data_IF_636276711757
#
_entry.id   IF_636276711757
#
_cell.length_a   1.000
_cell.length_b   1.000
_cell.length_c   1.000
_cell.angle_alpha   90.00
_cell.angle_beta   90.00
_cell.angle_gamma   90.00
#
_symmetry.space_group_name_H-M   'P 1'
#
loop_
_entity.id
_entity.type
_entity.pdbx_description
1 polymer ?
#
# COMPACT_ATOMS: atom_id res chain seq x y z
N UNK A 1 24.46 -42.17 33.31
CA UNK A 1 24.30 -40.86 32.39
C UNK A 1 23.32 -39.93 32.65
N UNK A 2 23.18 -38.37 32.93
CA UNK A 2 21.80 -37.96 33.02
C UNK A 2 21.78 -37.04 31.77
N UNK A 3 20.40 -37.64 31.38
CA UNK A 3 19.88 -37.35 30.18
C UNK A 3 18.92 -36.04 30.45
N UNK A 4 19.22 -34.56 30.22
CA UNK A 4 18.51 -33.34 30.40
C UNK A 4 17.86 -33.56 29.01
N UNK A 5 16.42 -32.94 28.81
CA UNK A 5 16.04 -32.95 27.51
C UNK A 5 15.19 -31.57 27.71
N UNK A 6 15.97 -30.60 27.67
CA UNK A 6 15.39 -28.89 27.43
C UNK A 6 14.74 -29.20 26.54
N UNK A 7 13.02 -29.44 26.93
CA UNK A 7 11.72 -28.79 26.04
C UNK A 7 11.78 -27.13 26.07
N UNK A 8 12.60 -26.58 24.92
CA UNK A 8 12.61 -25.10 24.82
C UNK A 8 10.81 -24.75 24.06
N UNK A 9 9.90 -24.45 25.16
CA UNK A 9 8.46 -23.78 24.90
C UNK A 9 8.92 -22.72 24.55
N UNK A 10 9.19 -21.93 23.20
CA UNK A 10 8.82 -20.80 22.92
C UNK A 10 7.54 -20.11 22.83
N UNK A 11 7.16 -19.41 24.18
CA UNK A 11 5.97 -18.55 23.86
C UNK A 11 6.13 -17.61 23.11
N UNK A 12 5.54 -17.78 22.05
CA UNK A 12 5.21 -17.10 21.28
C UNK A 12 4.28 -15.83 21.51
N UNK A 13 4.27 -14.85 22.57
CA UNK A 13 3.07 -13.56 22.78
C UNK A 13 3.02 -12.92 21.34
N UNK A 14 1.69 -13.37 21.17
CA UNK A 14 1.25 -12.92 20.05
C UNK A 14 0.44 -11.59 20.30
N UNK A 15 1.26 -10.29 20.27
CA UNK A 15 0.86 -8.81 20.01
C UNK A 15 -0.43 -9.28 18.56
N UNK A 16 -1.59 -9.19 19.34
CA UNK A 16 -2.58 -9.19 18.70
C UNK A 16 -2.55 -7.21 18.25
N UNK A 17 -1.53 -7.06 17.25
CA UNK A 17 -1.53 -5.88 16.51
C UNK A 17 -2.87 -5.81 16.06
N UNK A 18 -3.98 -5.02 16.16
CA UNK A 18 -5.18 -4.76 15.74
C UNK A 18 -4.88 -3.53 14.67
N UNK A 19 -4.56 -4.03 13.21
CA UNK A 19 -4.20 -3.02 12.11
C UNK A 19 -4.75 -1.75 12.46
N UNK A 20 -4.18 -0.52 11.89
CA UNK A 20 -4.58 1.01 12.09
C UNK A 20 -5.26 1.15 11.10
N UNK A 21 -6.08 2.49 10.91
CA UNK A 21 -6.75 2.85 10.20
C UNK A 21 -6.39 4.59 10.25
N UNK A 22 -5.65 5.11 9.65
CA UNK A 22 -5.58 6.39 9.60
C UNK A 22 -6.28 7.47 9.07
N UNK A 23 -6.77 8.50 9.75
CA UNK A 23 -8.20 9.15 9.66
C UNK A 23 -7.55 10.57 9.48
N UNK A 24 -8.04 11.21 8.71
CA UNK A 24 -7.38 12.54 7.98
C UNK A 24 -9.06 13.40 7.74
N UNK A 25 -8.87 14.97 7.84
CA UNK A 25 -9.90 15.51 7.60
C UNK A 25 -9.65 16.91 7.20
N UNK A 26 -10.08 17.27 5.37
CA UNK A 26 -9.63 18.36 4.66
C UNK A 26 -11.51 19.33 4.89
N UNK A 27 -10.91 20.58 5.25
CA UNK A 27 -11.92 21.37 5.24
C UNK A 27 -12.16 22.04 3.95
N UNK A 28 -13.10 22.33 3.24
CA UNK A 28 -13.53 23.16 1.44
C UNK A 28 -14.64 23.89 1.50
N UNK A 29 -14.51 25.01 0.63
CA UNK A 29 -15.65 25.56 0.25
C UNK A 29 -16.25 25.23 -0.77
N UNK A 30 -17.48 25.40 -1.13
CA UNK A 30 -18.10 25.30 -1.90
C UNK A 30 -17.84 26.18 -3.66
N UNK A 31 -16.80 26.97 -3.21
CA UNK A 31 -16.15 27.71 -4.07
C UNK A 31 -15.11 27.99 -3.83
N UNK A 32 -14.10 29.01 -4.28
CA UNK A 32 -12.81 29.86 -3.77
C UNK A 32 -13.63 31.13 -2.96
N UNK A 33 -14.35 31.86 -3.38
CA UNK A 33 -15.29 32.64 -2.69
C UNK A 33 -16.60 32.29 -1.79
N UNK A 34 -16.83 31.00 -1.41
CA UNK A 34 -17.61 30.64 -1.11
C UNK A 34 -17.88 30.59 0.44
N UNK A 35 -19.30 30.28 0.91
CA UNK A 35 -19.46 30.81 2.38
C UNK A 35 -19.62 29.40 2.93
N UNK A 36 -20.20 28.08 2.03
CA UNK A 36 -20.82 27.00 2.32
C UNK A 36 -19.48 26.34 2.72
N UNK A 37 -19.41 25.78 4.20
CA UNK A 37 -18.02 24.16 4.64
C UNK A 37 -18.45 23.08 4.65
N UNK A 38 -17.31 22.72 3.73
CA UNK A 38 -17.60 21.07 4.13
C UNK A 38 -16.71 20.28 4.75
N UNK A 39 -17.09 19.33 5.27
CA UNK A 39 -15.12 18.77 5.97
C UNK A 39 -16.10 17.30 5.39
N UNK A 40 -14.57 16.91 4.72
CA UNK A 40 -13.98 15.54 3.71
C UNK A 40 -13.24 14.99 4.49
N UNK A 41 -14.27 13.91 5.42
CA UNK A 41 -12.72 12.64 6.26
C UNK A 41 -12.64 11.85 4.68
N UNK A 42 -11.14 11.64 5.30
CA UNK A 42 -10.36 10.47 4.77
C UNK A 42 -10.02 9.48 5.45
N UNK A 43 -9.74 8.15 5.34
CA UNK A 43 -9.13 7.06 5.94
C UNK A 43 -8.31 6.09 5.15
N UNK A 44 -7.20 5.48 5.74
CA UNK A 44 -6.21 5.44 4.90
C UNK A 44 -6.18 3.92 5.73
N UNK A 45 -6.37 2.83 4.96
CA UNK A 45 -5.76 1.36 5.92
C UNK A 45 -4.27 1.48 6.22
N UNK A 46 -3.60 0.46 6.96
CA UNK A 46 -2.38 -0.05 6.87
C UNK A 46 -1.70 -0.69 6.14
N UNK A 47 -2.64 -1.62 5.66
CA UNK A 47 -2.21 -1.82 4.39
C UNK A 47 -2.05 -1.45 2.72
N UNK A 48 -2.89 -0.08 2.76
CA UNK A 48 -2.34 0.43 1.25
C UNK A 48 -1.50 1.55 1.85
N UNK A 49 -1.08 1.98 3.35
CA UNK A 49 -0.04 2.45 3.32
C UNK A 49 1.04 1.97 3.58
N UNK A 50 1.24 0.47 3.85
CA UNK A 50 2.38 -0.37 4.18
C UNK A 50 3.01 -0.58 2.70
N UNK A 51 1.98 -0.93 1.84
CA UNK A 51 2.03 -1.08 0.14
C UNK A 51 2.88 -0.21 -0.47
N UNK A 52 2.64 1.12 -0.69
CA UNK A 52 3.34 2.06 -1.23
C UNK A 52 4.45 2.58 -0.49
N UNK A 53 4.71 2.58 1.43
CA UNK A 53 5.99 2.56 1.62
C UNK A 53 6.99 1.14 1.42
N UNK A 54 6.29 0.24 1.15
CA UNK A 54 7.39 -0.97 0.21
C UNK A 54 7.63 -0.78 -1.22
N UNK A 55 7.09 -0.09 -1.51
CA UNK A 55 6.77 0.41 -3.24
C UNK A 55 8.35 0.68 -3.67
N UNK A 56 9.21 1.28 -4.92
CA UNK A 56 10.09 1.44 -5.26
C UNK A 56 9.94 3.74 -4.81
N UNK A 57 10.72 4.01 -4.48
CA UNK A 57 10.94 5.69 -4.22
C UNK A 57 11.95 6.04 -4.92
N UNK A 58 12.85 5.13 -5.65
CA UNK A 58 13.75 5.64 -6.65
C UNK A 58 13.98 6.47 -7.86
N UNK A 59 13.67 7.43 -8.19
CA UNK A 59 14.19 8.40 -9.16
C UNK A 59 15.70 8.24 -10.57
N UNK A 60 15.01 7.73 -11.38
CA UNK A 60 16.28 7.73 -12.46
C UNK A 60 16.58 8.60 -13.49
N UNK A 61 15.26 9.69 -13.57
CA UNK A 61 15.03 10.18 -14.48
C UNK A 61 14.20 11.50 -14.46
N UNK A 62 13.63 12.96 -14.57
CA UNK A 62 12.56 13.29 -14.58
C UNK A 62 11.21 12.96 -15.35
N UNK A 63 11.27 12.13 -16.11
CA UNK A 63 9.99 11.10 -16.11
C UNK A 63 9.63 10.64 -15.51
N UNK A 64 10.33 9.57 -14.78
CA UNK A 64 9.76 8.66 -13.39
C UNK A 64 8.92 9.41 -12.50
N UNK A 65 8.75 10.55 -12.47
CA UNK A 65 7.91 11.61 -11.70
C UNK A 65 6.34 11.73 -11.67
N UNK A 66 5.94 10.90 -13.19
CA UNK A 66 5.00 10.47 -13.24
C UNK A 66 4.23 9.41 -12.81
N UNK A 67 5.47 8.45 -12.43
CA UNK A 67 4.97 6.91 -11.45
C UNK A 67 4.36 7.19 -10.21
N UNK A 68 5.13 9.00 -9.36
CA UNK A 68 4.28 9.09 -8.46
C UNK A 68 2.81 10.02 -8.27
N UNK A 69 2.16 9.51 -9.46
CA UNK A 69 0.75 10.13 -9.65
C UNK A 69 0.11 9.04 -9.60
N UNK A 70 -0.82 8.54 -8.41
CA UNK A 70 -1.74 7.57 -8.61
C UNK A 70 -3.11 7.55 -8.41
N UNK A 71 -3.85 7.82 -9.71
CA UNK A 71 -5.25 8.30 -9.65
C UNK A 71 -6.24 7.16 -8.80
N UNK A 72 -5.91 5.70 -9.91
CA UNK A 72 -6.78 5.14 -8.82
C UNK A 72 -6.88 4.84 -7.60
N UNK A 73 -5.71 4.79 -6.46
CA UNK A 73 -6.19 4.95 -4.87
C UNK A 73 -6.90 6.14 -4.34
N UNK A 74 -7.01 7.18 -5.17
CA UNK A 74 -7.63 8.94 -4.29
C UNK A 74 -9.03 8.84 -5.18
N UNK A 75 -9.11 7.99 -5.88
CA UNK A 75 -10.47 7.91 -6.82
C UNK A 75 -11.49 8.49 -6.14
N UNK A 76 -11.57 7.85 -4.65
CA UNK A 76 -13.18 7.91 -3.82
C UNK A 76 -13.18 9.77 -3.27
N UNK A 77 -11.98 10.37 -3.21
CA UNK A 77 -11.57 11.64 -3.39
C UNK A 77 -12.17 12.42 -4.25
N UNK A 78 -11.55 12.18 -5.50
CA UNK A 78 -12.62 12.98 -6.44
C UNK A 78 -13.51 12.64 -6.65
N UNK A 79 -14.35 11.94 -6.06
CA UNK A 79 -15.73 11.28 -6.44
C UNK A 79 -16.65 12.11 -5.93
N UNK A 80 -16.10 12.15 -4.25
CA UNK A 80 -16.56 13.23 -3.36
C UNK A 80 -16.73 14.50 -3.48
N UNK A 81 -15.69 14.85 -3.83
CA UNK A 81 -15.14 16.42 -4.74
C UNK A 81 -16.31 16.60 -5.79
N UNK A 82 -16.51 16.21 -6.72
CA UNK A 82 -17.77 16.00 -7.93
C UNK A 82 -19.25 16.02 -6.87
N UNK A 83 -19.29 15.57 -5.96
CA UNK A 83 -20.67 15.73 -4.92
C UNK A 83 -20.88 17.13 -5.21
N UNK A 84 -19.66 18.00 -5.09
CA UNK A 84 -19.98 19.44 -4.12
C UNK A 84 -19.44 20.47 -5.17
N UNK A 85 -19.17 20.14 -6.43
CA UNK A 85 -18.29 21.32 -7.18
C UNK A 85 -19.50 20.41 -8.67
N UNK A 86 -19.83 21.48 -9.74
CA UNK A 86 -20.16 21.13 -10.51
C UNK A 86 -20.08 21.61 -11.78
N UNK A 87 -18.22 21.99 -11.88
CA UNK A 87 -17.87 23.19 -12.72
C UNK A 87 -16.33 22.31 -12.75
N UNK A 88 -15.45 22.30 -13.54
CA UNK A 88 -13.83 21.88 -13.31
C UNK A 88 -13.00 22.50 -12.57
N UNK A 89 -12.89 24.25 -12.53
CA UNK A 89 -12.44 25.28 -12.18
C UNK A 89 -12.80 24.99 -10.74
N UNK A 90 -14.30 24.79 -10.66
CA UNK A 90 -14.47 24.45 -8.86
C UNK A 90 -13.84 23.52 -8.25
N UNK A 91 -14.08 22.32 -9.41
CA UNK A 91 -13.53 20.94 -9.00
C UNK A 91 -11.83 21.20 -8.59
N UNK A 92 -11.07 21.68 -9.59
CA UNK A 92 -9.76 22.27 -9.90
C UNK A 92 -9.44 22.47 -8.42
N UNK A 93 -9.73 24.03 -8.04
CA UNK A 93 -9.52 24.47 -6.69
C UNK A 93 -9.87 23.94 -5.68
N UNK A 94 -11.19 23.07 -5.66
CA UNK A 94 -11.28 22.02 -4.26
C UNK A 94 -9.87 21.10 -3.88
N UNK A 95 -9.59 20.90 -4.96
CA UNK A 95 -7.86 20.12 -5.06
C UNK A 95 -6.94 20.33 -4.41
N UNK A 96 -7.16 22.15 -4.92
CA UNK A 96 -6.16 22.59 -4.46
C UNK A 96 -6.36 23.19 -2.76
N UNK A 97 -7.42 23.42 -2.51
CA UNK A 97 -7.74 23.11 -1.04
C UNK A 97 -7.57 22.19 0.22
N UNK A 98 -7.65 21.23 -0.60
CA UNK A 98 -6.42 19.95 0.10
C UNK A 98 -5.56 20.36 0.11
N UNK A 99 -4.57 20.43 -0.31
CA UNK A 99 -3.17 20.08 -0.59
C UNK A 99 -2.79 21.42 0.04
N UNK A 100 -3.45 22.32 -0.05
CA UNK A 100 -2.76 23.55 1.15
C UNK A 100 -2.75 23.41 2.35
N UNK A 101 -4.10 21.98 3.00
CA UNK A 101 -4.20 22.27 4.37
C UNK A 101 -2.90 20.97 4.75
N UNK A 102 -2.00 20.68 4.06
CA UNK A 102 -0.50 19.88 4.12
C UNK A 102 0.53 20.81 4.73
N UNK A 103 0.88 20.82 6.15
CA UNK A 103 2.17 21.20 6.52
C UNK A 103 3.49 21.18 5.59
N UNK A 104 3.58 22.43 4.98
CA UNK A 104 5.33 22.00 3.97
C UNK A 104 6.65 21.85 5.14
N UNK A 105 6.72 20.84 4.68
CA UNK A 105 8.35 20.34 5.22
C UNK A 105 9.15 19.81 3.93
N UNK A 106 10.53 20.15 3.54
CA UNK A 106 11.53 19.42 2.55
C UNK A 106 11.55 17.81 3.12
N UNK A 107 11.14 16.90 2.28
CA UNK A 107 11.55 15.60 2.34
C UNK A 107 12.34 14.50 0.97
N UNK A 108 12.96 14.07 1.70
CA UNK A 108 13.72 13.11 1.03
C UNK A 108 13.43 12.14 1.68
N UNK A 109 13.32 10.67 0.49
CA UNK A 109 13.44 11.42 -0.88
C UNK A 109 11.52 11.01 -0.79
N UNK A 110 11.42 11.32 -2.47
CA UNK A 110 9.74 11.84 -2.74
C UNK A 110 9.16 10.39 -2.35
N UNK A 111 8.16 10.84 -2.14
CA UNK A 111 6.54 9.31 -1.67
C UNK A 111 5.50 9.19 -2.27
N UNK A 112 4.78 8.53 -2.04
CA UNK A 112 3.85 8.24 -3.10
C UNK A 112 2.41 9.07 -1.97
N UNK A 113 1.42 9.59 -2.84
CA UNK A 113 0.32 10.48 -2.27
C UNK A 113 -0.42 9.70 -0.99
N UNK A 114 -0.32 8.35 -1.14
CA UNK A 114 -1.36 8.01 0.23
C UNK A 114 -0.33 7.64 1.45
N UNK A 115 1.45 7.52 0.92
CA UNK A 115 2.10 7.75 2.16
C UNK A 115 2.00 9.77 3.01
N UNK A 116 2.24 10.50 1.81
CA UNK A 116 2.08 11.90 2.15
C UNK A 116 0.52 12.15 2.81
N UNK A 117 -0.21 11.70 2.71
CA UNK A 117 -1.65 11.53 3.41
C UNK A 117 -1.73 11.13 5.06
N UNK A 118 -1.04 10.03 4.53
CA UNK A 118 -0.94 9.23 6.44
C UNK A 118 0.10 10.50 6.60
N UNK A 119 1.36 10.94 6.34
CA UNK A 119 2.49 11.25 7.05
C UNK A 119 2.10 12.90 7.51
N UNK A 120 1.52 13.30 6.44
CA UNK A 120 0.32 14.59 6.78
C UNK A 120 1.60 15.74 6.77
N UNK A 121 2.70 15.53 5.73
CA UNK A 121 3.93 16.65 5.88
C UNK A 121 4.54 16.48 4.57
N UNK A 122 4.77 17.43 3.62
CA UNK A 122 5.34 17.40 2.31
C UNK A 122 6.20 18.40 1.96
N UNK A 123 6.63 18.51 1.06
CA UNK A 123 6.97 19.70 0.34
C UNK A 123 6.70 19.45 -1.40
N UNK A 124 6.88 20.13 -2.39
CA UNK A 124 5.99 21.00 -3.48
C UNK A 124 5.88 19.94 -4.46
N UNK A 125 7.05 18.57 -4.61
CA UNK A 125 6.50 17.97 -5.53
C UNK A 125 5.27 16.48 -4.60
N UNK A 126 5.56 16.67 -3.77
CA UNK A 126 4.48 15.44 -3.10
C UNK A 126 3.10 16.09 -3.01
N UNK A 127 2.74 17.22 -2.70
CA UNK A 127 1.98 18.10 -3.15
C UNK A 127 1.03 18.05 -4.70
N UNK A 128 2.66 18.13 -5.25
CA UNK A 128 1.88 18.11 -6.83
C UNK A 128 1.40 16.60 -7.04
N UNK A 129 2.18 15.53 -6.55
CA UNK A 129 1.32 14.17 -6.86
C UNK A 129 -0.03 13.80 -6.38
N UNK A 130 -0.25 14.63 -4.72
CA UNK A 130 -1.63 14.64 -4.54
C UNK A 130 -2.46 15.03 -5.49
N UNK A 131 -2.32 16.04 -6.05
CA UNK A 131 -3.69 17.24 -7.00
C UNK A 131 -3.24 16.59 -7.98
N UNK A 132 -2.32 16.32 -8.78
CA UNK A 132 -2.50 15.57 -10.09
C UNK A 132 -3.29 14.08 -9.76
N UNK A 133 -2.97 13.62 -8.71
CA UNK A 133 -3.90 12.09 -8.68
C UNK A 133 -4.96 12.36 -8.18
N UNK A 134 -5.58 13.28 -7.97
CA UNK A 134 -7.15 13.51 -7.60
C UNK A 134 -7.80 14.22 -8.16
N UNK A 135 -6.91 15.14 -9.43
CA UNK A 135 -7.31 15.87 -10.46
C UNK A 135 -7.74 15.07 -11.54
N UNK A 136 -6.52 13.69 -12.14
CA UNK A 136 -6.64 12.54 -12.77
C UNK A 136 -7.94 11.84 -12.80
N UNK A 137 -7.86 11.42 -11.49
CA UNK A 137 -8.76 10.96 -11.09
C UNK A 137 -10.47 11.08 -11.62
N UNK A 138 -10.47 12.40 -10.98
CA UNK A 138 -11.58 13.15 -11.95
C UNK A 138 -11.59 13.39 -13.12
N UNK A 139 -11.00 12.77 -13.94
CA UNK A 139 -11.24 13.01 -15.30
C UNK A 139 -10.49 14.64 -15.99
N UNK A 140 -10.12 15.04 -15.21
CA UNK A 140 -9.22 16.13 -16.24
C UNK A 140 -8.15 15.93 -16.59
N UNK A 141 -8.31 16.38 -17.45
CA UNK A 141 -6.09 16.47 -17.99
C UNK A 141 -5.26 17.37 -17.39
N UNK A 142 -4.51 16.53 -16.83
CA UNK A 142 -3.26 17.16 -16.34
C UNK A 142 -1.61 17.12 -16.34
N UNK A 143 -0.72 17.70 -16.36
CA UNK A 143 0.76 17.86 -16.07
C UNK A 143 1.26 18.17 -15.11
N UNK A 144 2.08 17.58 -14.75
CA UNK A 144 3.51 18.02 -13.90
C UNK A 144 4.16 19.26 -14.32
N UNK A 145 4.53 20.27 -14.03
CA UNK A 145 5.59 21.37 -14.01
C UNK A 145 6.60 21.17 -13.15
N UNK A 146 7.62 20.76 -13.49
CA UNK A 146 9.10 20.58 -12.84
C UNK A 146 10.13 21.74 -13.31
N UNK A 147 10.36 22.82 -12.54
CA UNK A 147 11.02 24.05 -12.74
C UNK A 147 12.71 23.83 -11.99
N UNK A 148 13.09 22.76 -12.48
CA UNK A 148 14.26 22.69 -12.16
C UNK A 148 15.21 23.49 -11.78
N UNK A 149 15.64 24.71 -12.37
CA UNK A 149 16.52 25.82 -12.07
C UNK A 149 15.89 26.44 -10.36
N UNK A 150 14.59 26.36 -9.71
CA UNK A 150 13.67 26.95 -9.23
C UNK A 150 13.52 25.85 -8.04
N UNK A 151 14.13 24.45 -8.24
CA UNK A 151 13.92 23.91 -7.19
C UNK A 151 12.21 23.44 -7.07
N UNK A 152 11.28 23.83 -7.98
CA UNK A 152 10.02 23.41 -7.19
C UNK A 152 9.44 22.76 -8.35
N UNK A 153 7.99 21.95 -7.87
CA UNK A 153 7.32 21.41 -8.44
C UNK A 153 5.78 21.74 -8.29
N UNK A 154 5.08 21.66 -9.57
CA UNK A 154 3.56 21.89 -9.18
C UNK A 154 2.77 21.53 -10.40
N UNK A 155 1.37 21.81 -10.80
CA UNK A 155 0.87 21.30 -11.85
C UNK A 155 0.25 22.30 -12.95
N UNK A 156 -0.09 22.08 -14.25
CA UNK A 156 -0.65 22.42 -15.20
C UNK A 156 -1.88 21.64 -14.90
N UNK A 157 -3.29 22.16 -15.13
CA UNK A 157 -4.54 21.76 -15.29
C UNK A 157 -5.56 22.32 -16.52
N UNK A 158 -5.87 21.25 -17.48
CA UNK A 158 -6.25 22.06 -18.50
C UNK A 158 -8.12 22.15 -18.16
N UNK A 159 -8.70 23.20 -18.39
CA UNK A 159 -10.07 23.62 -18.06
C UNK A 159 -10.99 23.54 -19.39
N UNK A 160 -12.30 23.08 -19.42
CA UNK A 160 -13.29 23.56 -20.39
C UNK A 160 -13.27 24.76 -20.65
N UNK A 161 -13.43 26.03 -19.57
CA UNK A 161 -13.26 27.46 -19.63
C UNK A 161 -11.77 28.23 -19.29
N UNK A 162 -11.67 29.00 -19.77
CA UNK A 162 -10.37 30.24 -19.24
C UNK A 162 -11.00 30.31 -17.66
N UNK A 163 -9.98 30.18 -16.74
CA UNK A 163 -10.09 30.26 -14.93
C UNK A 163 -10.95 31.94 -14.46
N UNK A 164 -11.95 31.93 -14.32
CA UNK A 164 -12.83 32.98 -13.83
C UNK A 164 -12.84 33.28 -12.51
N UNK A 165 -12.07 32.78 -11.40
CA UNK A 165 -11.96 32.50 -9.91
C UNK A 165 -11.03 33.39 -9.48
N UNK A 166 -9.12 33.09 -10.79
CA UNK A 166 -8.45 33.69 -11.37
C UNK A 166 -8.17 35.24 -10.77
N UNK A 167 -7.62 35.85 -9.57
CA UNK A 167 -7.67 37.29 -8.54
C UNK A 167 -6.81 38.44 -9.88
N UNK A 168 -6.51 37.93 -10.76
CA UNK A 168 -5.78 38.51 -11.67
C UNK A 168 -5.48 38.04 -12.98
N UNK A 169 -4.34 38.08 -13.31
CA UNK A 169 -3.92 37.16 -15.11
C UNK A 169 -3.54 36.09 -14.75
N UNK A 170 -4.69 35.14 -15.73
CA UNK A 170 -4.14 34.05 -15.53
C UNK A 170 -3.04 33.80 -16.42
N UNK A 171 -2.51 32.90 -16.38
CA UNK A 171 -1.18 32.31 -16.14
C UNK A 171 -1.42 30.60 -16.65
N UNK A 172 -0.57 30.36 -18.04
CA UNK A 172 -1.08 28.92 -18.41
C UNK A 172 0.50 28.73 -20.00
N UNK A 173 0.72 27.09 -19.29
CA UNK A 173 1.59 26.77 -20.18
C UNK A 173 0.76 25.88 -21.06
N UNK A 174 1.56 25.91 -23.03
CA UNK A 174 0.67 25.44 -23.60
C UNK A 174 2.04 24.04 -23.78
N UNK A 175 1.10 22.99 -24.09
CA UNK A 175 1.65 21.69 -24.57
C UNK A 175 1.11 20.91 -25.58
N UNK A 176 1.92 20.46 -26.90
CA UNK A 176 0.91 19.92 -27.93
C UNK A 176 -0.68 20.73 -28.22
N UNK A 177 -0.56 22.03 -28.43
CA UNK A 177 -1.81 22.95 -28.70
C UNK A 177 -2.76 23.17 -27.61
N UNK A 178 -2.56 22.26 -26.46
CA UNK A 178 -3.82 22.60 -25.03
C UNK A 178 -2.80 23.06 -24.14
N UNK A 179 -4.01 24.22 -23.65
CA UNK A 179 -3.57 24.99 -22.89
C UNK A 179 -3.96 24.18 -21.15
N UNK A 180 -2.58 24.52 -20.28
CA UNK A 180 -2.58 23.70 -19.02
C UNK A 180 -2.69 25.32 -18.41
N UNK A 181 -3.61 25.56 -17.52
CA UNK A 181 -3.45 27.26 -16.15
C UNK A 181 -2.70 26.30 -14.96
N UNK A 182 -1.48 27.06 -14.37
CA UNK A 182 -0.80 26.86 -13.35
C UNK A 182 -1.65 26.90 -12.43
N UNK A 183 -1.41 25.84 -11.65
CA UNK A 183 -2.61 25.72 -10.14
C UNK A 183 -1.30 25.11 -9.15
N UNK A 184 -0.77 26.45 -8.35
CA UNK A 184 0.11 26.54 -7.56
C UNK A 184 -0.18 25.36 -6.16
N UNK A 185 0.49 23.81 -5.78
CA UNK A 185 -0.13 23.35 -4.57
C UNK A 185 0.11 23.52 -3.26
N UNK A 186 1.77 24.68 -3.33
CA UNK A 186 2.32 24.92 -1.96
C UNK A 186 1.35 26.58 -2.11
N UNK A 187 0.77 26.50 -0.43
CA UNK A 187 0.09 27.73 0.35
C UNK A 187 -0.24 27.34 1.35
N UNK A 188 0.19 28.51 2.47
CA UNK A 188 0.11 28.70 3.98
C UNK A 188 -1.50 28.41 4.39
N UNK A 189 -2.23 29.56 3.72
CA UNK A 189 -3.78 29.48 3.91
C UNK A 189 -4.58 28.71 3.19
N UNK A 190 -5.16 27.87 3.06
CA UNK A 190 -5.91 26.39 2.41
C UNK A 190 -7.42 27.87 2.01
N UNK A 191 -7.84 28.41 2.86
CA UNK A 191 -9.11 29.45 2.51
C UNK A 191 -8.65 30.92 1.09
N UNK A 192 -7.68 31.01 1.41
CA UNK A 192 -7.53 32.36 0.43
C UNK A 192 -6.21 32.07 -0.23
N UNK A 193 -5.48 30.86 -0.57
CA UNK A 193 -4.57 30.40 -0.88
C UNK A 193 -4.29 30.61 -2.80
N UNK A 194 -3.88 29.53 -3.70
CA UNK A 194 -3.40 29.68 -4.79
C UNK A 194 -4.77 29.12 -5.32
N UNK A 195 -5.18 29.87 -6.33
CA UNK A 195 -6.14 29.72 -7.52
C UNK A 195 -5.60 29.31 -8.74
N UNK A 196 -6.61 28.25 -9.34
CA UNK A 196 -6.00 27.52 -11.29
C UNK A 196 -5.85 29.15 -11.81
N UNK A 197 -5.10 29.15 -12.38
CA UNK A 197 -4.62 30.35 -13.44
C UNK A 197 -3.82 31.15 -12.58
N UNK A 198 -3.18 31.05 -11.21
CA UNK A 198 -2.39 32.27 -10.36
C UNK A 198 -1.10 31.52 -10.52
N UNK A 199 0.14 32.40 -10.73
CA UNK A 199 1.54 31.81 -10.57
C UNK A 199 2.25 33.02 -9.67
N UNK A 200 3.14 32.10 -9.05
CA UNK A 200 3.84 33.31 -7.98
C UNK A 200 4.63 34.07 -8.85
N UNK A 201 5.38 34.87 -8.19
CA UNK A 201 6.42 35.59 -9.02
C UNK A 201 7.48 35.41 -9.38
N UNK A 202 8.17 34.24 -8.66
CA UNK A 202 9.03 33.73 -8.84
C UNK A 202 9.15 33.11 -9.97
N UNK A 203 7.84 32.02 -10.74
CA UNK A 203 8.20 31.21 -11.33
C UNK A 203 7.39 31.69 -12.85
N UNK A 204 7.05 33.42 -12.63
CA UNK A 204 6.29 33.50 -14.03
C UNK A 204 6.92 34.17 -15.51
N UNK A 205 8.22 33.74 -15.42
CA UNK A 205 9.42 34.07 -16.61
C UNK A 205 10.16 32.20 -16.24
N UNK A 206 9.96 31.37 -15.47
CA UNK A 206 10.53 30.38 -15.11
C UNK A 206 9.65 29.28 -16.90
N UNK A 207 10.80 28.77 -17.31
CA UNK A 207 9.95 27.46 -18.63
C UNK A 207 10.11 25.97 -17.20
N UNK A 208 8.94 25.50 -17.38
CA UNK A 208 9.12 24.16 -16.61
C UNK A 208 9.40 23.42 -17.25
N UNK A 209 9.76 22.08 -16.85
CA UNK A 209 9.63 20.77 -18.37
C UNK A 209 8.33 20.63 -17.85
N UNK A 210 7.54 19.67 -19.18
CA UNK A 210 6.25 19.71 -18.64
C UNK A 210 6.58 18.18 -18.81
N UNK A 211 5.47 17.14 -17.92
CA UNK A 211 5.55 15.50 -17.58
C UNK A 211 4.36 14.97 -17.64
N UNK A 212 3.72 15.06 -19.10
CA UNK A 212 2.54 14.08 -18.65
C UNK A 212 2.49 12.50 -18.05
N UNK A 213 1.15 12.47 -17.72
CA UNK A 213 0.81 11.70 -16.77
C UNK A 213 0.63 10.38 -17.59
N UNK A 214 0.55 9.75 -18.89
CA UNK A 214 0.56 8.63 -19.22
C UNK A 214 1.16 7.26 -19.06
N UNK A 215 2.53 7.83 -18.26
CA UNK A 215 3.14 6.63 -16.96
C UNK A 215 2.96 6.56 -15.57
N UNK A 216 1.97 7.22 -15.57
CA UNK A 216 1.05 7.03 -13.75
C UNK A 216 0.79 5.84 -13.57
N UNK A 217 0.47 5.78 -12.59
CA UNK A 217 0.01 4.33 -11.91
C UNK A 217 -1.83 3.93 -11.85
N UNK A 218 -1.85 3.04 -12.96
CA UNK A 218 -3.57 2.44 -13.51
C UNK A 218 -3.76 1.65 -12.41
N UNK A 219 -3.69 0.89 -11.83
CA UNK A 219 -4.17 0.19 -10.77
C UNK A 219 -3.15 0.10 -9.45
N UNK A 220 -3.58 0.13 -8.00
CA UNK A 220 -3.66 -0.17 -7.06
C UNK A 220 -4.24 -1.34 -6.13
N UNK A 221 -3.86 -1.78 -5.47
CA UNK A 221 -4.28 -3.10 -4.25
C UNK A 221 -5.16 -2.76 -3.53
N UNK A 222 -5.93 -1.42 -3.66
CA UNK A 222 -6.29 -0.37 -2.61
C UNK A 222 -6.94 0.52 -3.10
N UNK A 223 -7.71 1.46 -2.63
CA UNK A 223 -7.98 3.05 -2.13
C UNK A 223 -8.51 3.58 -0.67
N UNK A 224 -8.05 4.96 -0.86
CA UNK A 224 -8.28 5.38 0.32
C UNK A 224 -9.98 5.43 0.56
N UNK A 225 -10.83 5.52 1.75
CA UNK A 225 -12.20 6.13 2.14
C UNK A 225 -12.25 7.57 1.89
N UNK A 226 -13.48 7.77 1.55
CA UNK A 226 -13.62 9.31 1.69
C UNK A 226 -15.13 9.57 1.86
N UNK A 227 -15.40 10.30 2.68
CA UNK A 227 -16.93 11.08 2.75
C UNK A 227 -16.94 11.91 3.53
N UNK A 228 -18.07 12.80 2.95
CA UNK A 228 -18.28 14.07 4.15
C UNK A 228 -19.13 13.54 5.25
N UNK A 229 -19.85 12.32 5.66
CA UNK A 229 -20.49 11.35 6.88
C UNK A 229 -19.17 10.76 7.47
N UNK A 230 -19.68 10.99 8.88
CA UNK A 230 -18.93 9.73 9.84
C UNK A 230 -19.07 8.51 9.05
N UNK A 231 -18.25 7.82 8.68
CA UNK A 231 -18.25 6.77 8.12
C UNK A 231 -18.53 5.43 9.54
N UNK A 232 -19.11 4.83 9.40
CA UNK A 232 -19.11 3.59 10.45
C UNK A 232 -17.77 2.70 10.33
N UNK A 233 -17.82 2.15 11.35
CA UNK A 233 -16.80 0.86 11.43
C UNK A 233 -16.72 -0.22 11.03
N UNK A 234 -15.66 -0.32 9.86
CA UNK A 234 -16.21 -2.65 9.22
C UNK A 234 -14.78 -2.90 10.39
N UNK A 235 -14.78 -4.43 10.12
CA UNK A 235 -13.79 -5.42 10.37
C UNK A 235 -13.83 -7.07 9.42
N UNK A 236 -12.60 -7.21 8.87
CA UNK A 236 -12.45 -8.01 8.37
C UNK A 236 -12.03 -8.85 9.21
N UNK A 237 -11.94 -10.30 8.60
CA UNK A 237 -11.41 -11.78 9.70
C UNK A 237 -10.57 -12.20 8.59
N UNK A 238 -9.63 -13.22 8.17
CA UNK A 238 -8.58 -14.37 7.96
C UNK A 238 -8.52 -15.32 8.45
N UNK A 239 -7.71 -16.32 8.15
CA UNK A 239 -7.95 -17.36 8.67
C UNK A 239 -7.25 -18.43 7.40
N UNK A 240 -6.70 -19.65 8.07
CA UNK A 240 -6.20 -20.15 6.80
C UNK A 240 -6.24 -21.52 6.92
N UNK A 241 -6.60 -22.47 6.03
CA UNK A 241 -6.76 -24.29 6.11
C UNK A 241 -5.44 -25.11 6.95
N UNK A 242 -4.28 -23.96 6.48
CA UNK A 242 -2.86 -24.78 7.38
C UNK A 242 -2.40 -23.78 7.57
N UNK A 243 -1.38 -23.37 8.58
CA UNK A 243 -0.31 -22.73 9.17
C UNK A 243 0.95 -23.46 8.71
N UNK A 244 1.04 -24.78 7.89
CA UNK A 244 1.97 -25.38 7.95
C UNK A 244 2.23 -26.45 6.77
N UNK A 245 2.68 -26.12 5.27
CA UNK A 245 2.33 -26.69 4.52
C UNK A 245 3.59 -26.73 3.59
N UNK A 246 3.95 -28.38 2.80
CA UNK A 246 4.95 -28.60 2.09
C UNK A 246 4.77 -27.79 0.34
N UNK A 247 5.88 -27.35 -0.01
CA UNK A 247 5.52 -26.92 -1.65
C UNK A 247 4.69 -27.89 -2.22
N UNK A 248 3.67 -27.11 -2.89
CA UNK A 248 2.88 -27.78 -4.29
C UNK A 248 1.34 -28.10 -3.41
N UNK A 249 1.89 -28.22 -1.72
CA UNK A 249 -0.03 -28.05 -1.32
C UNK A 249 -1.05 -26.77 -1.70
N UNK A 250 -1.97 -27.22 -1.54
CA UNK A 250 -3.08 -26.18 -1.71
C UNK A 250 -3.56 -25.53 -0.37
N UNK A 251 -3.47 -24.44 -0.05
CA UNK A 251 -3.94 -23.76 1.43
C UNK A 251 -5.22 -22.91 0.60
N UNK A 252 -6.04 -22.81 1.42
CA UNK A 252 -7.64 -21.93 1.39
C UNK A 252 -7.53 -20.91 2.33
N UNK A 253 -7.70 -20.09 2.22
CA UNK A 253 -8.06 -18.45 3.17
C UNK A 253 -9.32 -18.65 3.30
N UNK A 254 -10.03 -18.56 4.43
CA UNK A 254 -11.35 -17.98 4.36
C UNK A 254 -11.62 -16.66 5.09
N UNK A 255 -12.51 -15.90 4.80
CA UNK A 255 -12.60 -14.73 5.52
C UNK A 255 -14.03 -14.19 5.72
N UNK A 256 -14.13 -12.98 6.42
CA UNK A 256 -15.43 -12.44 6.00
C UNK A 256 -15.24 -10.99 6.57
N UNK A 257 -16.60 -10.02 5.90
CA UNK A 257 -16.24 -8.92 6.40
C UNK A 257 -17.39 -8.86 7.42
N UNK A 258 -17.37 -7.47 7.84
CA UNK A 258 -18.52 -7.65 9.17
C UNK A 258 -18.50 -5.60 9.07
N UNK A 259 -20.15 -5.17 8.74
CA UNK A 259 -21.21 -6.01 8.53
C UNK A 259 -21.19 -6.83 6.85
N UNK A 260 -22.34 -8.09 6.83
CA UNK A 260 -21.95 -8.86 5.63
C UNK A 260 -22.47 -7.55 4.40
N UNK A 261 -21.63 -7.50 3.62
CA UNK A 261 -22.06 -6.51 2.47
C UNK A 261 -21.71 -7.27 1.31
N UNK A 262 -22.17 -7.83 0.08
CA UNK A 262 -22.04 -8.51 -0.74
C UNK A 262 -21.00 -7.96 -1.96
N UNK A 263 -20.36 -8.55 -2.98
CA UNK A 263 -19.78 -8.27 -3.94
C UNK A 263 -19.03 -7.21 -3.95
N UNK A 264 -17.98 -6.98 -2.71
CA UNK A 264 -16.98 -5.96 -2.18
C UNK A 264 -15.77 -6.96 -2.63
N UNK A 265 -14.97 -5.74 -3.22
CA UNK A 265 -13.94 -6.35 -3.47
C UNK A 265 -12.68 -6.49 -2.43
N UNK A 266 -12.21 -7.85 -1.71
CA UNK A 266 -11.68 -7.71 -0.59
C UNK A 266 -9.73 -8.24 -1.49
N UNK A 267 -8.91 -7.27 -1.03
CA UNK A 267 -7.72 -7.45 -1.42
C UNK A 267 -6.54 -8.57 -0.73
N UNK A 268 -5.54 -9.25 -1.11
CA UNK A 268 -5.14 -10.02 -0.76
C UNK A 268 -4.09 -9.68 -0.72
N UNK A 269 -3.06 -9.24 0.23
CA UNK A 269 -1.97 -9.08 0.53
C UNK A 269 -1.18 -10.37 0.76
N UNK A 270 0.37 -10.15 0.25
CA UNK A 270 0.94 -11.10 0.77
C UNK A 270 2.62 -10.36 0.73
N UNK A 271 3.34 -10.78 1.70
CA UNK A 271 5.00 -10.18 2.19
C UNK A 271 5.48 -11.68 2.26
N UNK A 272 6.28 -12.44 1.46
CA UNK A 272 7.29 -13.72 1.66
C UNK A 272 8.88 -13.56 1.78
N UNK A 273 9.59 -14.08 2.81
CA UNK A 273 10.55 -14.25 3.35
C UNK A 273 11.13 -12.73 2.87
N UNK A 274 10.24 -11.18 3.95
CA UNK A 274 10.67 -10.57 3.63
C UNK A 274 11.17 -9.36 3.02
N UNK A 275 10.14 -10.13 1.73
CA UNK A 275 10.21 -9.13 0.74
C UNK A 275 8.88 -7.73 0.36
N UNK A 276 9.27 -6.75 0.03
CA UNK A 276 7.89 -5.59 -0.16
C UNK A 276 6.63 -6.74 -0.28
N UNK A 277 5.65 -5.76 0.64
CA UNK A 277 4.11 -6.10 0.40
C UNK A 277 3.92 -6.08 -0.99
N UNK A 278 3.04 -7.54 -1.47
CA UNK A 278 2.73 -6.72 -3.16
C UNK A 278 0.91 -7.92 -3.09
N UNK A 279 0.37 -7.73 -4.30
CA UNK A 279 -1.30 -8.12 -4.16
C UNK A 279 -0.85 -9.34 -4.42
N UNK A 280 -1.85 -10.78 -3.81
CA UNK A 280 -1.67 -11.83 -4.12
C UNK A 280 -2.94 -12.11 -5.24
N UNK A 281 -4.53 -11.85 -4.76
CA UNK A 281 -5.24 -11.43 -5.79
C UNK A 281 -6.52 -10.89 -5.07
N UNK A 282 -7.64 -10.43 -5.67
CA UNK A 282 -8.54 -9.56 -5.10
C UNK A 282 -9.77 -10.70 -5.19
N UNK A 283 -10.28 -10.98 -4.51
CA UNK A 283 -11.86 -11.69 -4.39
C UNK A 283 -13.27 -11.02 -4.08
N UNK A 284 -14.56 -11.48 -4.26
CA UNK A 284 -15.55 -10.74 -3.91
C UNK A 284 -15.87 -11.25 -2.44
N UNK A 285 -16.90 -10.22 -2.06
CA UNK A 285 -17.69 -11.51 -0.92
C UNK A 285 -18.77 -11.16 -1.53
N UNK A 286 -19.71 -12.36 -0.85
CA UNK A 286 -20.91 -13.04 -0.80
C UNK A 286 -21.91 -12.64 -0.22
N UNK A 287 -23.43 -12.59 0.03
CA UNK A 287 -24.24 -12.28 0.44
C UNK A 287 -24.27 -11.68 2.23
N UNK A 288 -23.49 -13.02 2.87
CA UNK A 288 -23.00 -12.73 3.97
C UNK A 288 -22.17 -12.06 4.69
N UNK A 289 -21.37 -11.46 3.57
CA UNK A 289 -19.66 -10.75 4.03
C UNK A 289 -18.65 -11.82 3.30
N UNK A 290 -18.87 -12.92 3.51
CA UNK A 290 -18.22 -14.17 3.63
C UNK A 290 -17.16 -14.14 2.30
N UNK A 291 -16.26 -14.48 2.08
CA UNK A 291 -15.25 -14.69 1.03
C UNK A 291 -14.10 -16.04 1.12
N UNK A 292 -13.41 -16.55 0.07
CA UNK A 292 -12.65 -17.47 -0.11
C UNK A 292 -11.35 -17.67 -0.68
N UNK A 293 -10.50 -17.45 -0.71
CA UNK A 293 -9.44 -17.95 -1.75
C UNK A 293 -8.30 -19.14 -1.82
N UNK A 294 -8.46 -19.89 -2.55
CA UNK A 294 -7.45 -20.87 -2.75
C UNK A 294 -6.21 -20.98 -4.07
N UNK A 295 -5.31 -21.53 -3.06
CA UNK A 295 -3.72 -20.85 -3.72
C UNK A 295 -2.96 -21.94 -3.34
N UNK A 296 -1.86 -22.53 -4.35
CA UNK A 296 -1.47 -23.47 -4.53
C UNK A 296 0.21 -22.70 -4.40
N UNK A 297 0.89 -23.49 -3.59
CA UNK A 297 2.35 -23.15 -2.57
C UNK A 297 3.73 -23.87 -3.56
N UNK A 298 3.63 -22.28 -4.81
CA UNK A 298 4.83 -23.15 -5.91
C UNK A 298 5.86 -22.92 -5.20
N UNK A 299 6.00 -21.85 -4.59
CA UNK A 299 7.22 -21.78 -3.92
C UNK A 299 7.46 -21.93 -2.22
N UNK A 300 8.51 -22.57 -1.94
CA UNK A 300 8.83 -22.82 -0.01
C UNK A 300 9.06 -21.14 0.18
N UNK A 301 8.65 -20.61 1.45
CA UNK A 301 9.31 -19.66 2.33
C UNK A 301 8.00 -19.53 3.62
N UNK A 302 8.09 -18.48 4.28
CA UNK A 302 7.46 -17.68 5.17
C UNK A 302 6.33 -16.60 4.95
N UNK A 303 5.60 -17.07 4.48
CA UNK A 303 4.34 -16.05 3.81
C UNK A 303 3.29 -15.50 4.88
N UNK A 304 3.58 -14.24 4.87
CA UNK A 304 2.48 -13.37 5.43
C UNK A 304 1.61 -12.85 4.91
N UNK A 305 -0.11 -13.00 5.43
CA UNK A 305 -0.90 -12.86 4.39
C UNK A 305 -1.84 -11.90 5.39
N UNK A 306 -2.87 -10.75 4.49
CA UNK A 306 -4.06 -10.24 5.15
C UNK A 306 -4.79 -10.35 4.15
N UNK A 307 -5.90 -9.95 4.56
CA UNK A 307 -7.17 -9.23 3.58
C UNK A 307 -6.97 -7.75 4.06
N UNK A 308 -7.44 -6.91 2.99
CA UNK A 308 -7.83 -5.72 3.19
C UNK A 308 -9.31 -5.39 2.07
N UNK A 309 -10.11 -4.29 3.06
CA UNK A 309 -11.18 -3.47 2.04
C UNK A 309 -11.05 -2.31 2.34
N UNK A 310 -11.30 -1.61 1.26
CA UNK A 310 -10.97 -0.25 0.63
C UNK A 310 -12.28 0.94 1.63
N UNK A 311 -13.48 0.01 1.87
CA UNK A 311 -14.35 0.54 2.48
C UNK A 311 -15.30 0.74 1.43
N UNK A 312 -16.42 2.10 2.15
CA UNK A 312 -17.50 2.60 0.74
C UNK A 312 -17.58 3.76 1.42
N UNK A 313 -18.81 4.28 0.85
CA UNK A 313 -19.52 5.81 1.28
C UNK A 313 -20.05 5.48 2.85
N UNK A 314 -20.37 4.37 3.07
CA UNK A 314 -20.70 4.33 4.62
C UNK A 314 -20.30 3.44 5.61
N UNK A 315 -19.22 2.93 5.18
CA UNK A 315 -17.85 2.01 6.02
C UNK A 315 -16.55 2.31 5.55
N UNK A 316 -16.20 2.75 6.59
CA UNK A 316 -14.88 3.15 6.90
C UNK A 316 -14.17 1.36 6.02
N UNK A 317 -12.90 1.32 5.75
CA UNK A 317 -12.33 0.57 4.99
C UNK A 317 -11.21 -0.24 6.28
N UNK A 318 -11.24 -1.57 6.11
CA UNK A 318 -10.54 -2.02 7.34
C UNK A 318 -10.22 -3.25 7.37
N UNK A 319 -8.87 -4.09 7.51
CA UNK A 319 -7.57 -4.74 7.52
C UNK A 319 -7.10 -6.44 8.42
N UNK A 320 -7.64 -6.98 8.08
CA UNK A 320 -7.41 -8.62 8.75
C UNK A 320 -5.86 -8.29 9.51
N UNK A 321 -6.14 -9.00 11.09
CA UNK A 321 -5.24 -9.52 11.42
C UNK A 321 -4.28 -10.56 10.07
N UNK A 322 -2.45 -10.47 10.55
CA UNK A 322 -1.56 -10.90 9.43
C UNK A 322 -1.95 -12.50 9.64
N UNK A 323 -2.15 -13.39 8.48
CA UNK A 323 -1.57 -14.73 9.04
C UNK A 323 -0.50 -15.31 7.99
N UNK A 324 0.31 -16.21 9.37
CA UNK A 324 1.89 -16.45 8.86
C UNK A 324 1.50 -18.37 8.26
N UNK A 325 2.09 -18.57 7.26
CA UNK A 325 2.04 -19.55 6.43
C UNK A 325 3.25 -20.03 6.11
N UNK A 326 3.55 -21.44 6.68
CA UNK A 326 5.55 -22.18 6.31
C UNK A 326 5.44 -22.72 5.62
N UNK A 327 5.61 -22.75 4.39
CA UNK A 327 6.10 -23.78 3.45
C UNK A 327 7.32 -24.27 3.20
N UNK A 328 7.08 -25.28 3.79
CA UNK A 328 8.59 -25.95 3.35
C UNK A 328 8.98 -26.76 1.73
N UNK A 329 10.41 -26.53 1.72
CA UNK A 329 10.56 -26.97 0.33
C UNK A 329 10.83 -28.40 0.17
N UNK A 330 9.65 -29.15 -0.94
CA UNK A 330 10.23 -30.57 -1.10
C UNK A 330 11.49 -31.08 -0.84
N UNK A 331 12.14 -30.26 -1.74
CA UNK A 331 13.51 -30.85 -1.61
C UNK A 331 13.83 -31.24 0.09
N UNK A 332 14.22 -30.29 0.85
CA UNK A 332 14.68 -30.45 2.30
C UNK A 332 13.67 -31.41 2.80
N UNK A 333 12.22 -31.66 2.55
CA UNK A 333 11.58 -32.33 3.08
C UNK A 333 12.01 -33.74 2.72
N UNK A 334 12.05 -34.17 1.37
CA UNK A 334 12.56 -35.30 0.64
C UNK A 334 14.06 -35.56 1.53
N UNK A 335 15.45 -34.62 1.04
CA UNK A 335 16.74 -34.65 1.82
C UNK A 335 16.71 -35.57 3.40
N UNK A 336 15.72 -34.65 4.33
CA UNK A 336 15.61 -35.12 5.67
C UNK A 336 14.93 -36.26 5.86
N UNK A 337 13.44 -36.62 5.17
CA UNK A 337 13.68 -38.39 4.91
C UNK A 337 14.45 -39.32 4.71
N UNK A 338 15.40 -39.28 4.09
CA UNK A 338 16.64 -39.80 3.02
C UNK A 338 17.29 -40.00 3.98
N UNK A 339 18.16 -38.88 5.18
CA UNK A 339 18.99 -38.82 6.19
C UNK A 339 18.26 -39.73 7.52
N UNK A 340 17.24 -39.77 7.85
CA UNK A 340 16.86 -40.34 8.57
C UNK A 340 16.90 -42.22 8.29
N UNK A 341 16.27 -42.30 7.06
CA UNK A 341 16.53 -43.67 6.60
C UNK A 341 17.29 -44.23 7.18
N UNK A 342 18.52 -43.34 6.55
CA UNK A 342 20.25 -44.06 6.47
C UNK A 342 20.42 -43.46 8.25
N UNK A 343 20.34 -42.78 8.97
CA UNK A 343 20.28 -42.83 10.25
C UNK A 343 20.09 -44.00 10.91
N UNK A 344 18.70 -44.55 10.63
CA UNK A 344 18.09 -45.87 11.33
C UNK A 344 18.40 -46.94 10.22
N UNK A 345 18.97 -47.00 9.02
CA UNK A 345 19.59 -48.08 9.00
C UNK A 345 21.16 -48.51 9.74
N UNK A 346 22.18 -46.77 9.69
CA UNK A 346 23.28 -47.32 10.61
C UNK A 346 22.85 -47.54 12.06
N UNK A 347 21.96 -47.10 12.80
CA UNK A 347 21.84 -47.58 13.82
C UNK A 347 21.58 -49.13 14.31
N UNK A 348 20.52 -49.89 12.95
CA UNK A 348 19.93 -51.22 13.18
C UNK A 348 21.60 -52.01 12.91
N UNK A 349 22.49 -51.10 11.71
CA UNK A 349 23.84 -52.31 11.56
C UNK A 349 24.55 -52.26 12.63
N UNK A 350 24.32 -51.02 13.20
CA UNK A 350 25.11 -50.65 14.97
C UNK A 350 24.99 -51.50 15.85
N UNK A 351 23.65 -51.99 16.16
CA UNK A 351 23.11 -52.57 17.09
C UNK A 351 23.48 -54.10 16.86
N UNK A 352 23.24 -54.64 15.13
CA UNK A 352 23.51 -55.72 15.03
C UNK A 352 24.89 -56.30 15.32
N UNK A 353 25.88 -54.74 14.80
CA UNK A 353 27.11 -55.26 15.17
C UNK A 353 27.92 -55.69 16.66
N UNK A 354 26.82 -54.51 17.68
CA UNK A 354 27.02 -54.72 18.92
C UNK A 354 26.92 -56.23 19.47
N UNK A 355 25.90 -56.79 19.33
CA UNK A 355 25.57 -58.25 19.92
C UNK A 355 26.58 -59.41 19.61
N UNK A 356 26.80 -58.98 18.24
CA UNK A 356 27.80 -60.20 17.53
C UNK A 356 29.37 -59.93 17.99
N UNK A 357 29.69 -58.96 18.99
CA UNK A 357 30.86 -59.08 19.54
C UNK A 357 31.32 -59.87 20.39
N UNK A 358 32.32 -61.27 20.16
CA UNK A 358 32.42 -62.09 20.91
C UNK A 358 33.19 -61.72 22.48
N UNK A 359 32.47 -62.13 23.19
CA UNK A 359 33.39 -62.76 24.96
C UNK A 359 34.52 -62.37 24.64
N UNK A 360 35.34 -61.72 25.06
CA UNK A 360 37.21 -61.86 25.18
C UNK A 360 37.39 -62.83 26.48
N UNK A 361 37.38 -64.26 26.35
CA UNK A 361 37.41 -65.33 26.64
C UNK A 361 39.01 -65.10 27.17
N UNK A 362 39.28 -64.37 28.70
CA UNK A 362 40.55 -64.27 29.07
C UNK A 362 40.89 -65.49 29.21
N UNK A 363 42.23 -66.44 28.19
CA UNK A 363 42.97 -67.86 28.40
C UNK A 363 44.03 -66.91 29.64
N UNK A 364 44.33 -68.10 30.21
CA UNK A 364 44.99 -68.30 31.29
C UNK A 364 46.53 -67.99 31.12
N UNK A 365 47.54 -67.70 31.71
CA UNK A 365 48.77 -67.26 31.07
C UNK A 365 49.38 -68.82 31.61
N UNK A 366 49.90 -69.30 30.34
CA UNK A 366 51.32 -70.37 30.45
C UNK A 366 52.24 -69.54 31.18
N UNK A 367 52.92 -70.99 31.74
CA UNK A 367 53.99 -70.76 32.80
C UNK A 367 54.97 -71.12 31.34
N UNK A 368 56.08 -70.45 31.09
CA UNK A 368 57.20 -71.43 30.53
C UNK A 368 57.83 -72.39 31.69
N UNK A 369 58.57 -73.39 30.96
CA UNK A 369 59.26 -74.74 31.53
C UNK A 369 60.60 -73.77 31.52
#
# INVERSE_FOLDING_TARGET
MLTVTFSLVAVFLFSSCLAETYNLSYQLLDNPNGLKHYRLNVAVSQSLYEYYKDKNHRLSSNSDFAKFVTPYSLKPIAENLWKIYTDDEDFANGVLMIVHQIPYKETLPAKYPVETIVENQGDCDLFSYIAASILKAGGLDVVLLYYESEEHMNIGVHLSHKPYDVRGQAYYVTYNGVQYYIAECTGDNWRDGWRVGECPDSLRYASPHIITLENCEQIAPGQVTASYKTLAASTITLTASSSYVIQGSTVTLFGKLSPGIQSENITIYVKVNGFPWTTMDTVKTDVNGSFTYTWRTERAGIYYIRASWSGNDDYAGADSTIQNITVMSVFFVLLGVITIILVCIGLFIFLISRENQPSLETQPPEIPS
#
